data_IF_682834707123
#
_entry.id   IF_682834707123
#
_cell.length_a   1.000
_cell.length_b   1.000
_cell.length_c   1.000
_cell.angle_alpha   90.00
_cell.angle_beta   90.00
_cell.angle_gamma   90.00
#
_symmetry.space_group_name_H-M   'P 1'
#
loop_
_entity.id
_entity.type
_entity.pdbx_description
1 polymer ?
#
# COMPACT_ATOMS: atom_id res chain seq x y z
N UNK A 1 20.18 -0.11 -4.48
CA UNK A 1 21.64 -0.42 -4.23
C UNK A 1 22.11 0.90 -3.57
N UNK A 2 21.89 2.08 -3.44
CA UNK A 2 22.01 3.30 -2.95
C UNK A 2 21.16 3.51 -1.50
N UNK A 3 19.74 3.28 -1.32
CA UNK A 3 18.87 2.41 -0.68
C UNK A 3 19.39 1.96 0.83
N UNK A 4 20.66 0.82 0.14
CA UNK A 4 20.61 -0.19 0.78
C UNK A 4 21.86 0.00 1.82
N UNK A 5 22.86 1.05 1.28
CA UNK A 5 23.96 1.36 1.90
C UNK A 5 23.62 2.87 2.35
N UNK A 6 22.61 3.83 2.60
CA UNK A 6 22.06 4.71 3.20
C UNK A 6 21.68 4.48 4.74
N UNK A 7 20.69 3.24 4.60
CA UNK A 7 20.00 2.40 5.44
C UNK A 7 21.76 1.88 6.51
N UNK A 8 22.12 1.22 6.27
CA UNK A 8 23.57 0.78 7.03
C UNK A 8 24.08 2.30 7.23
N UNK A 9 24.35 2.95 6.66
CA UNK A 9 25.11 4.48 7.23
C UNK A 9 24.17 5.18 8.01
N UNK A 10 23.16 5.06 8.25
CA UNK A 10 22.35 5.44 9.21
C UNK A 10 22.32 4.59 10.10
N UNK A 11 22.93 3.58 10.64
CA UNK A 11 22.61 2.54 11.93
C UNK A 11 21.80 1.47 11.97
N UNK A 12 21.45 1.11 10.52
CA UNK A 12 20.54 0.20 10.68
C UNK A 12 21.04 -0.95 10.70
N UNK A 13 20.39 -1.91 12.20
CA UNK A 13 21.40 -3.34 12.09
C UNK A 13 20.06 -4.21 12.48
N UNK A 14 18.82 -3.91 12.04
CA UNK A 14 17.54 -5.18 12.06
C UNK A 14 17.54 -5.40 10.76
N UNK A 15 17.38 -6.40 10.34
CA UNK A 15 16.92 -7.50 9.47
C UNK A 15 15.66 -6.66 8.31
N UNK A 16 16.08 -6.50 7.32
CA UNK A 16 15.34 -6.05 6.06
C UNK A 16 14.98 -6.83 5.43
N UNK A 17 13.32 -7.17 5.03
CA UNK A 17 12.44 -7.89 4.22
C UNK A 17 12.80 -7.22 2.56
N UNK A 18 13.15 -7.50 1.88
CA UNK A 18 13.13 -7.19 -0.03
C UNK A 18 12.17 -8.18 -0.55
N UNK A 19 11.31 -7.58 -1.11
CA UNK A 19 10.25 -8.06 -1.86
C UNK A 19 10.24 -7.16 -3.31
N UNK A 20 9.93 -8.30 -4.24
CA UNK A 20 9.74 -7.88 -5.57
C UNK A 20 9.24 -8.49 -6.34
N UNK A 21 9.50 -8.33 -8.24
CA UNK A 21 8.58 -9.38 -9.06
C UNK A 21 9.46 -10.75 -9.27
N UNK A 22 8.78 -11.68 -9.92
CA UNK A 22 9.60 -12.40 -10.30
C UNK A 22 11.20 -12.53 -11.28
N UNK A 23 11.97 -13.26 -10.88
CA UNK A 23 13.72 -12.51 -11.78
C UNK A 23 14.19 -12.10 -10.23
N UNK A 24 13.78 -11.86 -9.47
CA UNK A 24 14.82 -11.51 -8.31
C UNK A 24 15.27 -12.17 -7.75
N UNK A 25 15.16 -13.34 -7.79
CA UNK A 25 16.20 -14.31 -6.95
C UNK A 25 17.55 -14.74 -7.65
N UNK A 26 17.10 -14.62 -9.13
CA UNK A 26 17.85 -14.27 -10.22
C UNK A 26 19.25 -13.36 -9.92
N UNK A 27 18.82 -11.94 -9.71
CA UNK A 27 19.71 -11.12 -9.99
C UNK A 27 19.93 -10.42 -8.73
N UNK A 28 19.15 -10.91 -7.11
CA UNK A 28 19.98 -10.91 -6.37
C UNK A 28 21.06 -10.74 -5.66
N UNK A 29 21.99 -11.91 -6.30
CA UNK A 29 23.14 -12.70 -5.92
C UNK A 29 24.34 -11.12 -7.03
N UNK A 30 23.97 -10.90 -7.70
CA UNK A 30 24.86 -9.39 -7.84
C UNK A 30 24.70 -8.23 -8.29
N UNK A 31 23.27 -7.86 -7.53
CA UNK A 31 23.15 -6.65 -6.55
C UNK A 31 23.71 -6.98 -5.30
N UNK A 32 23.49 -7.84 -4.49
CA UNK A 32 23.91 -7.72 -2.90
C UNK A 32 25.72 -7.57 -3.33
N UNK A 33 26.52 -8.38 -4.28
CA UNK A 33 28.04 -8.21 -4.58
C UNK A 33 28.21 -6.57 -4.83
N UNK A 34 27.49 -6.14 -5.69
CA UNK A 34 27.40 -4.39 -5.81
C UNK A 34 27.12 -3.61 -4.78
N UNK A 35 26.18 -4.32 -3.94
CA UNK A 35 26.04 -3.34 -2.00
C UNK A 35 27.35 -3.51 -1.72
N UNK A 36 27.86 -4.43 -1.42
CA UNK A 36 28.73 -4.60 -0.61
C UNK A 36 28.26 -5.25 0.97
N UNK A 37 29.44 -5.15 1.49
CA UNK A 37 28.95 -5.57 3.18
C UNK A 37 28.21 -4.33 3.19
N UNK A 38 26.85 -5.36 4.69
CA UNK A 38 25.75 -4.38 5.27
C UNK A 38 26.27 -4.58 6.61
N UNK A 39 25.60 -3.48 7.44
CA UNK A 39 25.38 -3.36 8.92
C UNK A 39 24.28 -4.64 9.75
N UNK A 40 23.48 -4.97 8.28
CA UNK A 40 22.48 -5.63 8.43
C UNK A 40 21.74 -7.12 7.82
N UNK A 41 21.21 -7.88 7.96
CA UNK A 41 21.05 -9.00 7.27
C UNK A 41 19.71 -8.61 5.94
N UNK A 42 19.46 -8.64 4.84
CA UNK A 42 18.99 -8.69 3.76
C UNK A 42 17.90 -10.16 3.89
N UNK A 43 16.58 -10.18 3.58
CA UNK A 43 15.68 -10.91 3.37
C UNK A 43 14.78 -10.98 2.11
N UNK A 44 15.89 -10.99 0.84
CA UNK A 44 15.23 -10.85 -0.42
C UNK A 44 14.05 -12.44 -0.66
N UNK A 45 13.04 -11.98 -1.42
CA UNK A 45 11.49 -12.98 -1.34
C UNK A 45 10.81 -12.36 -2.63
N UNK A 46 10.88 -12.89 -3.96
CA UNK A 46 10.23 -12.99 -5.05
C UNK A 46 8.20 -13.11 -3.77
N UNK A 47 7.56 -12.03 -4.55
CA UNK A 47 6.39 -12.24 -4.49
C UNK A 47 5.37 -11.97 -5.94
N UNK A 48 4.40 -13.08 -5.76
CA UNK A 48 3.56 -13.30 -7.03
C UNK A 48 2.39 -12.99 -7.09
N UNK A 49 1.66 -13.62 -6.29
CA UNK A 49 0.30 -13.20 -5.69
C UNK A 49 -0.15 -13.44 -4.51
N UNK A 50 0.89 -13.60 -3.36
CA UNK A 50 0.50 -14.23 -2.12
C UNK A 50 0.49 -13.08 -1.22
N UNK A 51 0.07 -12.74 -0.12
CA UNK A 51 0.07 -11.26 0.37
C UNK A 51 0.68 -11.67 1.33
N UNK A 52 1.74 -10.48 2.29
CA UNK A 52 2.40 -10.61 3.27
C UNK A 52 1.96 -10.41 4.44
N UNK A 53 1.76 -11.06 5.24
CA UNK A 53 1.07 -10.51 6.72
C UNK A 53 2.10 -9.72 7.37
N UNK A 54 2.02 -8.35 7.58
CA UNK A 54 2.79 -7.35 8.17
C UNK A 54 2.75 -7.26 9.52
N UNK A 55 1.77 -8.19 10.39
CA UNK A 55 2.20 -8.26 12.00
C UNK A 55 3.43 -8.79 12.02
N UNK A 56 4.18 -9.53 11.54
CA UNK A 56 5.48 -9.80 11.57
C UNK A 56 6.31 -9.12 11.61
N UNK A 57 5.93 -7.80 11.03
CA UNK A 57 7.43 -6.61 10.93
C UNK A 57 6.47 -5.23 12.11
N UNK A 58 6.04 -5.36 13.38
CA UNK A 58 5.44 -4.66 14.16
C UNK A 58 4.14 -3.97 14.01
N UNK A 59 3.33 -4.39 12.61
CA UNK A 59 1.98 -4.00 12.31
C UNK A 59 0.77 -4.37 12.92
N UNK A 60 -0.16 -3.17 13.15
CA UNK A 60 -1.58 -4.07 13.17
C UNK A 60 -1.59 -5.31 12.92
N UNK A 61 -1.93 -6.26 14.15
CA UNK A 61 -2.66 -7.61 13.32
C UNK A 61 -4.05 -7.83 12.13
N UNK A 62 -3.55 -8.60 11.32
CA UNK A 62 -4.63 -8.12 9.58
C UNK A 62 -3.96 -6.94 8.79
N UNK A 63 -2.99 -6.39 8.83
CA UNK A 63 -2.18 -5.25 8.05
C UNK A 63 -1.95 -6.67 7.06
N UNK A 64 -1.52 -5.82 5.72
CA UNK A 64 -1.07 -6.80 4.42
C UNK A 64 -1.09 -6.11 3.93
N UNK A 65 0.64 -6.71 2.75
CA UNK A 65 1.04 -5.98 1.62
C UNK A 65 0.79 -7.18 0.52
N UNK A 66 -0.16 -6.73 -0.73
CA UNK A 66 -0.57 -7.66 -1.81
C UNK A 66 0.52 -7.11 -2.85
N UNK A 67 0.58 -8.41 -3.63
CA UNK A 67 1.72 -7.66 -4.83
C UNK A 67 0.51 -7.39 -5.98
N UNK A 68 0.53 -6.35 -6.83
CA UNK A 68 -0.14 -6.64 -8.35
C UNK A 68 -0.10 -6.72 -8.91
N UNK A 69 -0.36 -7.98 -9.65
CA UNK A 69 0.49 -8.03 -11.16
C UNK A 69 0.30 -6.33 -12.50
N UNK A 70 1.28 -6.13 -12.77
CA UNK A 70 1.39 -5.12 -13.75
C UNK A 70 1.60 -5.53 -15.02
N UNK A 71 1.83 -4.61 -15.87
CA UNK A 71 1.72 -4.10 -17.05
C UNK A 71 3.28 -3.55 -17.31
N UNK A 72 3.93 -4.44 -17.56
CA UNK A 72 5.61 -3.31 -18.16
C UNK A 72 6.15 -4.07 -18.94
N UNK A 73 7.13 -3.75 -19.56
CA UNK A 73 8.09 -4.28 -20.57
C UNK A 73 8.78 -5.39 -19.69
N UNK A 74 9.34 -5.02 -18.56
CA UNK A 74 9.74 -6.58 -17.43
C UNK A 74 8.50 -6.48 -16.79
N UNK A 75 9.07 -7.65 -16.06
CA UNK A 75 8.38 -8.07 -14.44
C UNK A 75 8.47 -7.15 -13.85
N UNK A 76 7.53 -6.59 -13.26
CA UNK A 76 6.78 -5.89 -12.73
C UNK A 76 5.85 -5.84 -11.09
N UNK A 77 5.50 -5.57 -10.22
CA UNK A 77 4.48 -5.32 -9.26
C UNK A 77 4.75 -3.96 -8.87
N UNK A 78 3.39 -3.69 -8.79
CA UNK A 78 2.27 -2.82 -7.83
C UNK A 78 2.03 -3.52 -6.25
N UNK A 79 1.81 -2.63 -5.61
CA UNK A 79 1.64 -3.41 -4.27
C UNK A 79 0.54 -2.39 -3.69
N UNK A 80 -0.54 -3.31 -2.98
CA UNK A 80 -1.72 -2.38 -2.34
C UNK A 80 -1.21 -3.05 -0.76
N UNK A 81 -0.98 -1.88 0.08
CA UNK A 81 -1.00 -2.01 1.80
C UNK A 81 -2.35 -2.00 2.56
N UNK A 82 -2.66 -3.10 2.92
CA UNK A 82 -4.09 -2.51 3.62
C UNK A 82 -4.14 -2.46 5.08
N UNK A 83 -4.87 -1.94 5.94
CA UNK A 83 -4.60 -1.97 7.41
C UNK A 83 -6.20 -1.96 7.73
N UNK A 84 -6.80 -3.32 8.11
CA UNK A 84 -8.06 -3.66 8.69
C UNK A 84 -8.46 -2.67 9.87
N UNK A 85 -9.48 -2.43 10.16
CA UNK A 85 -10.45 -1.50 11.54
C UNK A 85 -11.35 -2.47 12.14
N UNK A 86 -10.70 -2.65 13.36
CA UNK A 86 -11.78 -3.66 13.91
C UNK A 86 -13.18 -2.78 14.38
N UNK A 87 -14.15 -3.97 14.73
CA UNK A 87 -15.38 -3.35 14.78
C UNK A 87 -15.32 -2.78 16.44
N UNK A 88 -16.53 -1.80 16.29
CA UNK A 88 -16.77 -1.04 17.80
C UNK A 88 -17.07 -2.28 18.73
N UNK A 89 -16.15 -1.88 19.76
CA UNK A 89 -16.86 -2.44 21.33
C UNK A 89 -17.93 -2.50 22.01
N UNK A 90 -18.46 -3.84 21.92
CA UNK A 90 -19.41 -3.50 22.56
C UNK A 90 -19.47 -3.68 23.98
N UNK A 91 -19.70 -2.97 24.72
CA UNK A 91 -19.55 -2.66 26.38
C UNK A 91 -21.11 -4.07 26.89
N UNK A 92 -22.36 -4.19 26.32
CA UNK A 92 -23.13 -4.75 26.62
C UNK A 92 -22.63 -5.84 26.85
N UNK A 93 -21.80 -6.55 25.86
CA UNK A 93 -21.85 -8.24 25.18
C UNK A 93 -20.77 -8.15 26.01
N UNK A 94 -19.69 -7.64 26.59
CA UNK A 94 -18.50 -7.39 27.44
C UNK A 94 -19.18 -8.14 28.56
N UNK A 95 -20.25 -7.09 29.09
CA UNK A 95 -20.98 -7.22 30.26
C UNK A 95 -21.53 -8.51 30.59
N UNK A 96 -22.09 -8.74 29.54
CA UNK A 96 -23.20 -10.39 29.59
C UNK A 96 -22.24 -11.38 29.63
N UNK A 97 -21.17 -11.26 28.74
CA UNK A 97 -20.21 -12.48 29.23
C UNK A 97 -19.32 -12.43 30.55
N UNK A 98 -19.60 -11.55 31.30
CA UNK A 98 -18.83 -10.98 32.35
C UNK A 98 -17.54 -10.75 32.81
N UNK A 99 -17.02 -10.28 31.39
CA UNK A 99 -15.56 -9.90 31.30
C UNK A 99 -15.16 -8.55 31.99
N UNK A 100 -14.05 -8.47 33.14
CA UNK A 100 -14.19 -7.21 33.87
C UNK A 100 -13.42 -6.01 32.66
N UNK A 101 -13.94 -5.12 33.15
CA UNK A 101 -13.38 -4.01 32.66
C UNK A 101 -11.96 -3.78 32.20
N UNK A 102 -11.35 -3.77 33.08
CA UNK A 102 -9.61 -4.23 33.20
C UNK A 102 -9.07 -5.39 31.88
N UNK A 103 -10.27 -5.55 31.54
CA UNK A 103 -9.48 -6.72 30.40
C UNK A 103 -10.27 -6.28 28.99
N UNK A 104 -11.37 -5.19 28.66
CA UNK A 104 -11.91 -4.97 27.69
C UNK A 104 -10.76 -4.19 26.47
N UNK A 105 -9.95 -3.41 26.96
CA UNK A 105 -8.75 -3.52 26.11
C UNK A 105 -7.60 -4.36 25.14
N UNK A 106 -7.27 -5.43 26.27
CA UNK A 106 -7.14 -7.04 25.44
C UNK A 106 -7.99 -6.82 24.72
N UNK A 107 -9.48 -7.55 24.67
CA UNK A 107 -10.33 -7.39 23.29
C UNK A 107 -10.36 -6.51 22.17
N UNK A 108 -9.95 -5.60 22.21
CA UNK A 108 -10.04 -4.31 21.53
C UNK A 108 -8.73 -4.56 21.10
N UNK A 109 -7.58 -5.06 21.52
CA UNK A 109 -6.17 -4.84 20.58
C UNK A 109 -6.34 -6.34 19.92
N UNK A 110 -7.59 -7.35 20.00
CA UNK A 110 -7.18 -8.80 19.17
C UNK A 110 -7.29 -9.68 19.84
N UNK A 111 -7.20 -9.88 21.35
CA UNK A 111 -6.76 -10.43 22.34
C UNK A 111 -7.65 -11.47 22.94
N UNK A 112 -7.30 -12.73 23.09
CA UNK A 112 -8.84 -13.66 24.38
C UNK A 112 -8.42 -13.58 25.02
N UNK A 113 -9.29 -13.38 26.31
CA UNK A 113 -9.53 -12.99 27.09
C UNK A 113 -10.05 -14.18 28.28
N UNK A 114 -9.59 -14.67 28.98
CA UNK A 114 -10.14 -15.53 30.25
C UNK A 114 -10.85 -15.20 30.93
N UNK A 115 -11.91 -15.76 30.97
CA UNK A 115 -13.17 -15.14 32.07
C UNK A 115 -14.12 -16.98 32.74
N UNK A 116 -12.98 -16.99 33.73
CA UNK A 116 -13.36 -18.33 34.92
C UNK A 116 -13.18 -19.67 34.01
N UNK A 117 -13.69 -20.00 33.23
CA UNK A 117 -13.46 -21.43 32.81
C UNK A 117 -13.77 -20.94 31.18
N UNK A 118 -13.91 -20.51 30.42
CA UNK A 118 -14.05 -19.81 29.16
C UNK A 118 -13.34 -19.07 28.66
N UNK A 119 -12.93 -19.08 27.15
CA UNK A 119 -12.52 -17.86 26.88
C UNK A 119 -13.58 -17.21 25.74
N UNK A 120 -13.03 -15.68 25.74
CA UNK A 120 -13.76 -14.55 25.24
C UNK A 120 -13.01 -14.00 24.13
N UNK A 121 -13.65 -14.43 22.93
CA UNK A 121 -12.64 -14.27 22.22
C UNK A 121 -13.31 -12.34 21.74
N UNK A 122 -12.22 -11.73 20.54
CA UNK A 122 -12.74 -10.02 20.56
C UNK A 122 -13.85 -10.17 19.19
N UNK A 123 -14.17 -11.32 18.65
CA UNK A 123 -15.48 -11.61 18.14
C UNK A 123 -16.94 -11.48 18.47
N UNK A 124 -16.86 -11.91 20.00
CA UNK A 124 -18.12 -11.93 20.58
C UNK A 124 -18.34 -10.76 21.31
N UNK A 125 -17.28 -9.36 21.30
CA UNK A 125 -17.30 -8.12 21.43
C UNK A 125 -17.38 -7.38 20.90
N UNK A 126 -16.91 -7.72 19.28
CA UNK A 126 -16.82 -6.64 18.65
C UNK A 126 -17.94 -6.34 17.59
N UNK A 127 -18.42 -5.34 17.32
CA UNK A 127 -19.61 -5.36 16.18
C UNK A 127 -18.34 -5.75 14.94
N UNK A 128 -19.52 -5.51 13.70
CA UNK A 128 -19.13 -5.82 12.13
C UNK A 128 -17.60 -5.33 11.72
N UNK A 129 -16.73 -5.47 11.52
CA UNK A 129 -15.69 -4.94 10.77
C UNK A 129 -15.96 -3.59 9.98
N UNK A 130 -15.36 -2.88 10.54
CA UNK A 130 -15.57 -1.35 9.86
C UNK A 130 -14.24 -0.98 8.55
N UNK A 131 -14.57 -0.01 7.96
CA UNK A 131 -13.81 0.42 6.69
C UNK A 131 -12.24 0.44 7.31
N UNK A 132 -11.26 -0.31 6.98
CA UNK A 132 -9.80 -0.30 6.84
C UNK A 132 -9.17 0.92 6.08
N UNK A 133 -8.07 1.12 6.11
CA UNK A 133 -7.31 1.66 5.37
C UNK A 133 -6.57 1.15 3.90
N UNK A 134 -6.68 2.10 2.85
CA UNK A 134 -5.97 1.16 1.85
C UNK A 134 -4.84 2.08 1.03
N UNK A 135 -3.52 1.60 1.03
CA UNK A 135 -3.10 2.64 0.05
C UNK A 135 -2.69 1.54 -1.12
N UNK A 136 -2.19 2.30 -2.24
CA UNK A 136 -1.76 1.81 -3.59
C UNK A 136 -0.99 1.92 -4.00
N UNK A 137 0.05 1.84 -4.90
CA UNK A 137 1.73 2.07 -5.25
C UNK A 137 1.29 1.13 -6.85
N UNK A 138 1.71 1.78 -7.55
CA UNK A 138 1.13 1.23 -9.31
C UNK A 138 2.71 0.42 -9.62
N UNK A 139 3.88 1.26 -9.22
CA UNK A 139 5.01 0.91 -9.64
C UNK A 139 4.67 1.39 -11.32
N UNK A 140 5.80 1.20 -11.93
CA UNK A 140 6.30 1.10 -13.21
C UNK A 140 4.70 0.46 -14.19
N UNK A 141 3.79 1.21 -15.27
CA UNK A 141 2.89 0.08 -15.65
C UNK A 141 2.00 1.00 -16.78
N UNK A 142 2.04 0.29 -17.37
CA UNK A 142 0.26 0.89 -18.39
C UNK A 142 -1.04 0.28 -17.27
N UNK A 143 -2.09 1.09 -17.88
CA UNK A 143 -3.08 0.75 -16.91
C UNK A 143 -3.43 -0.55 -17.35
N UNK A 144 -4.01 -1.61 -16.24
CA UNK A 144 -3.87 -2.83 -16.35
C UNK A 144 -5.45 -3.30 -15.45
N UNK A 145 -6.92 -3.97 -15.91
CA UNK A 145 -7.15 -4.43 -14.33
C UNK A 145 -7.28 -4.59 -13.28
N UNK A 146 -6.14 -5.38 -12.91
CA UNK A 146 -5.60 -5.78 -11.95
C UNK A 146 -5.13 -4.50 -10.87
N UNK A 147 -4.34 -3.66 -11.68
CA UNK A 147 -4.28 -2.36 -10.86
C UNK A 147 -5.36 -1.63 -10.21
N UNK A 148 -5.99 -1.63 -11.30
CA UNK A 148 -7.73 -0.80 -11.48
C UNK A 148 -8.55 -1.52 -10.32
N UNK A 149 -8.67 -2.77 -10.21
CA UNK A 149 -9.42 -3.59 -9.03
C UNK A 149 -8.51 -3.64 -7.51
N UNK A 150 -6.97 -3.53 -7.52
CA UNK A 150 -6.95 -3.28 -6.07
C UNK A 150 -6.46 -1.97 -5.71
N UNK A 151 -6.74 -0.96 -6.48
CA UNK A 151 -7.13 0.65 -6.42
C UNK A 151 -8.75 0.79 -5.82
N UNK A 152 -9.69 0.02 -5.88
CA UNK A 152 -10.39 -0.24 -5.68
C UNK A 152 -10.58 0.60 -4.09
N UNK A 153 -11.74 1.66 -4.02
CA UNK A 153 -11.80 2.73 -2.97
C UNK A 153 -10.69 2.84 -2.21
N UNK A 154 -9.30 3.08 -2.74
CA UNK A 154 -8.16 3.07 -1.97
C UNK A 154 -8.56 4.95 -1.40
N UNK A 155 -7.85 4.77 -0.04
CA UNK A 155 -7.64 6.04 0.41
C UNK A 155 -6.77 7.04 -0.15
N UNK A 156 -5.55 6.48 -1.23
CA UNK A 156 -4.47 6.99 -1.56
C UNK A 156 -4.14 5.92 -2.59
N UNK A 157 -3.66 6.28 -4.30
CA UNK A 157 -3.60 5.99 -5.26
C UNK A 157 -2.35 6.89 -5.44
N UNK A 158 -0.81 6.06 -5.91
CA UNK A 158 0.25 6.75 -5.99
C UNK A 158 0.24 5.79 -7.32
N UNK A 159 0.16 6.47 -8.82
CA UNK A 159 -0.20 5.94 -10.01
C UNK A 159 1.12 6.54 -11.28
N UNK A 160 1.43 5.55 -11.83
CA UNK A 160 2.41 5.57 -12.87
C UNK A 160 1.91 6.91 -13.56
N UNK A 161 2.96 7.98 -14.12
CA UNK A 161 2.61 9.25 -15.06
C UNK A 161 3.69 9.64 -15.43
N UNK A 162 4.44 8.79 -16.37
CA UNK A 162 5.82 8.74 -17.27
C UNK A 162 5.22 9.61 -18.40
N UNK A 163 3.95 10.14 -18.77
CA UNK A 163 3.73 11.05 -19.98
C UNK A 163 2.79 11.69 -19.36
N UNK A 164 2.77 12.71 -19.93
CA UNK A 164 1.94 14.09 -19.83
C UNK A 164 0.42 14.04 -20.38
N UNK A 165 0.92 13.97 -21.72
CA UNK A 165 -0.26 14.72 -22.93
C UNK A 165 -1.04 13.10 -23.67
N UNK A 166 -2.33 13.19 -23.78
CA UNK A 166 -2.93 12.19 -24.44
C UNK A 166 -2.55 11.70 -25.61
N UNK A 167 -1.75 12.33 -26.47
CA UNK A 167 -1.02 12.23 -27.51
C UNK A 167 -0.14 11.53 -27.23
N UNK A 168 0.46 10.80 -26.25
CA UNK A 168 1.64 10.10 -25.96
C UNK A 168 1.13 8.61 -25.61
N UNK A 169 -0.53 7.98 -25.41
CA UNK A 169 -0.63 7.33 -25.22
C UNK A 169 -0.43 6.07 -26.00
N UNK A 170 -0.45 6.40 -26.88
CA UNK A 170 0.35 4.93 -27.96
C UNK A 170 1.67 4.66 -27.71
N UNK A 171 2.64 5.86 -27.26
CA UNK A 171 4.05 5.50 -26.62
C UNK A 171 4.25 4.96 -25.32
N UNK A 172 3.34 6.09 -24.49
CA UNK A 172 2.88 5.03 -23.26
C UNK A 172 2.36 3.43 -22.90
N UNK A 173 1.74 2.95 -24.10
CA UNK A 173 1.26 1.57 -24.09
C UNK A 173 2.69 1.02 -24.50
N UNK A 174 3.00 1.36 -25.45
CA UNK A 174 4.53 0.44 -25.71
C UNK A 174 5.71 0.69 -25.20
N UNK A 175 5.57 1.59 -24.37
CA UNK A 175 7.18 1.53 -23.10
C UNK A 175 6.33 0.50 -22.01
N UNK A 176 5.29 0.15 -21.98
CA UNK A 176 4.72 0.15 -20.62
C UNK A 176 4.26 1.33 -19.35
N UNK A 177 4.09 1.92 -19.71
CA UNK A 177 3.95 3.31 -18.98
C UNK A 177 2.05 3.67 -18.69
N UNK A 178 2.19 4.80 -18.05
CA UNK A 178 0.53 5.39 -18.21
C UNK A 178 0.93 6.85 -18.82
N UNK A 179 -0.07 7.31 -19.27
CA UNK A 179 -0.20 8.93 -19.00
C UNK A 179 -0.96 9.68 -17.85
N UNK A 180 -0.58 10.83 -18.07
CA UNK A 180 -1.45 11.87 -16.51
C UNK A 180 -2.97 11.23 -16.59
N UNK A 181 -4.23 11.74 -17.97
CA UNK A 181 -5.14 11.25 -18.08
C UNK A 181 -5.03 9.93 -17.62
N UNK A 182 -4.71 8.56 -18.41
CA UNK A 182 -4.93 7.53 -18.03
C UNK A 182 -5.00 6.79 -16.80
N UNK A 183 -3.95 7.12 -15.81
CA UNK A 183 -3.77 7.00 -14.61
C UNK A 183 -5.15 8.09 -13.68
N UNK A 184 -5.33 9.03 -14.19
CA UNK A 184 -6.48 9.87 -13.08
C UNK A 184 -7.93 8.95 -13.88
N UNK A 185 -8.18 8.64 -15.20
CA UNK A 185 -8.88 7.66 -15.42
C UNK A 185 -9.30 6.45 -14.61
N UNK A 186 -8.37 5.59 -14.61
CA UNK A 186 -8.42 4.41 -13.73
C UNK A 186 -8.29 4.77 -12.07
N UNK A 187 -8.24 5.86 -11.33
CA UNK A 187 -8.34 6.37 -10.04
C UNK A 187 -9.35 6.90 -10.32
N UNK A 188 -10.43 7.46 -10.67
CA UNK A 188 -12.00 7.79 -10.95
C UNK A 188 -12.89 6.36 -10.99
N UNK A 189 -12.48 5.48 -11.90
CA UNK A 189 -12.46 4.33 -11.75
C UNK A 189 -13.09 3.59 -10.67
N UNK A 190 -11.70 3.60 -10.10
CA UNK A 190 -11.79 2.67 -8.78
C UNK A 190 -12.49 3.18 -7.78
N UNK A 191 -12.54 4.56 -7.66
CA UNK A 191 -13.24 5.39 -7.00
C UNK A 191 -12.15 5.67 -5.35
N UNK A 192 -11.08 5.56 -6.15
CA UNK A 192 -9.53 6.43 -4.61
C UNK A 192 -10.35 7.34 -4.30
N UNK A 193 -10.05 7.59 -3.05
CA UNK A 193 -10.11 9.21 -3.14
C UNK A 193 -8.94 10.05 -2.87
N UNK A 194 -7.64 9.95 -3.51
CA UNK A 194 -6.98 10.75 -3.49
C UNK A 194 -6.09 10.04 -4.34
N UNK A 195 -5.44 10.80 -5.46
CA UNK A 195 -4.59 10.59 -6.54
C UNK A 195 -2.83 11.27 -6.28
N UNK A 196 -2.03 10.58 -6.31
CA UNK A 196 -1.18 11.40 -6.42
C UNK A 196 0.04 10.57 -8.18
N UNK A 197 -0.04 11.22 -8.98
CA UNK A 197 0.91 11.00 -10.04
C UNK A 197 1.83 11.22 -10.28
N UNK A 198 2.65 9.92 -9.98
CA UNK A 198 4.78 9.79 -9.90
C UNK A 198 5.51 8.93 -10.89
N UNK A 199 6.45 9.05 -10.83
CA UNK A 199 7.75 8.50 -11.64
C UNK A 199 7.44 9.60 -13.73
N UNK A 200 7.53 10.73 -13.13
CA UNK A 200 7.49 11.38 -14.60
C UNK A 200 8.72 11.10 -15.34
N UNK A 201 8.58 11.44 -16.52
CA UNK A 201 9.73 11.48 -17.69
C UNK A 201 10.42 12.28 -17.09
N UNK A 202 12.03 12.24 -17.75
CA UNK A 202 12.94 13.54 -17.13
C UNK A 202 13.04 14.38 -18.26
N UNK A 203 11.65 14.42 -19.34
CA UNK A 203 11.52 15.78 -20.36
C UNK A 203 10.37 15.99 -19.33
N UNK A 204 9.50 15.91 -18.47
CA UNK A 204 8.33 16.67 -17.88
C UNK A 204 9.50 17.63 -15.97
N UNK A 205 10.02 18.52 -16.61
CA UNK A 205 10.49 19.26 -16.01
C UNK A 205 9.46 19.72 -14.72
N UNK A 206 8.44 20.12 -15.05
CA UNK A 206 7.24 20.78 -14.39
C UNK A 206 6.07 20.39 -14.25
N UNK A 207 5.87 19.33 -13.49
CA UNK A 207 4.60 18.49 -13.61
C UNK A 207 3.26 18.71 -13.28
N UNK A 208 3.51 19.94 -12.32
CA UNK A 208 1.64 20.64 -12.01
C UNK A 208 1.87 21.92 -13.55
N UNK A 209 2.41 21.74 -14.30
CA UNK A 209 2.19 22.25 -15.48
C UNK A 209 0.67 21.43 -16.51
N UNK A 210 1.68 20.03 -16.03
CA UNK A 210 0.61 18.99 -16.83
C UNK A 210 -0.60 18.69 -16.12
N UNK A 211 -0.92 19.15 -15.20
CA UNK A 211 -2.03 18.67 -14.03
C UNK A 211 -3.68 19.10 -14.89
N UNK A 212 -3.57 19.56 -15.47
CA UNK A 212 -4.67 19.48 -16.30
C UNK A 212 -5.23 18.56 -17.04
N UNK A 213 -4.10 17.75 -17.99
CA UNK A 213 -4.49 16.33 -18.47
C UNK A 213 -5.29 15.59 -17.37
N UNK A 214 -5.01 15.58 -16.42
CA UNK A 214 -5.13 14.49 -14.85
C UNK A 214 -6.80 15.13 -14.71
N UNK A 215 -7.12 16.00 -14.32
CA UNK A 215 -7.82 17.04 -13.69
C UNK A 215 -9.12 17.00 -14.16
N UNK A 216 -9.63 16.72 -15.38
CA UNK A 216 -10.22 16.52 -16.18
C UNK A 216 -11.88 14.96 -15.90
N UNK A 217 -10.67 14.04 -15.42
CA UNK A 217 -10.97 12.70 -14.87
C UNK A 217 -11.07 12.40 -13.62
N UNK A 218 -9.67 12.81 -12.75
CA UNK A 218 -9.67 13.37 -11.59
C UNK A 218 -9.49 14.25 -11.16
N UNK A 219 -10.89 15.23 -10.47
CA UNK A 219 -10.15 17.17 -10.08
C UNK A 219 -9.29 17.11 -9.39
N UNK A 220 -9.08 16.21 -8.73
CA UNK A 220 -8.11 16.28 -7.00
C UNK A 220 -7.07 15.76 -7.36
N UNK A 221 -6.70 15.11 -9.03
CA UNK A 221 -5.04 14.60 -9.02
C UNK A 221 -4.06 15.81 -8.30
N UNK A 222 -2.83 15.31 -8.07
CA UNK A 222 -1.90 16.11 -7.31
C UNK A 222 -0.63 15.38 -7.94
N UNK A 223 0.26 16.36 -8.25
CA UNK A 223 1.74 15.67 -8.24
C UNK A 223 1.99 14.96 -6.96
N UNK A 224 2.92 13.74 -7.00
CA UNK A 224 3.70 13.09 -5.97
C UNK A 224 5.41 13.84 -6.58
N UNK A 225 6.10 14.07 -5.37
CA UNK A 225 7.53 14.62 -5.09
C UNK A 225 8.13 13.76 -3.84
N UNK A 226 9.69 13.95 -3.87
CA UNK A 226 10.58 13.35 -3.26
C UNK A 226 10.22 14.55 -1.64
N UNK A 227 9.27 13.49 -0.20
CA UNK A 227 9.40 13.79 0.80
C UNK A 227 7.84 14.72 0.86
N UNK A 228 6.97 14.30 -0.24
CA UNK A 228 5.51 14.44 0.35
C UNK A 228 4.97 13.39 0.97
N UNK A 229 4.26 14.26 2.10
CA UNK A 229 3.59 13.58 2.77
C UNK A 229 2.16 13.27 3.22
N UNK A 230 1.30 12.71 3.61
CA UNK A 230 0.09 12.39 4.15
C UNK A 230 -0.16 11.10 5.40
N UNK A 231 -0.80 12.11 5.90
CA UNK A 231 -1.54 10.70 6.95
C UNK A 231 -2.89 10.23 6.82
N UNK A 232 -2.62 9.17 6.63
CA UNK A 232 -4.35 8.93 6.48
C UNK A 232 -5.09 8.30 8.11
N UNK A 233 -6.03 8.50 7.65
CA UNK A 233 -6.76 8.31 9.11
C UNK A 233 -8.17 7.65 9.02
N UNK A 234 -8.65 6.69 9.84
CA UNK A 234 -10.12 6.00 10.36
C UNK A 234 -10.90 7.28 9.92
N UNK A 235 -11.61 6.89 8.89
CA UNK A 235 -12.91 7.80 9.20
C UNK A 235 -13.62 7.84 10.24
N UNK A 236 -14.31 8.39 10.79
CA UNK A 236 -15.24 8.79 11.81
C UNK A 236 -16.54 8.86 11.10
N UNK A 237 -17.28 7.41 11.64
CA UNK A 237 -18.71 7.45 11.21
C UNK A 237 -19.33 8.77 11.57
N UNK A 238 -20.00 9.64 11.10
CA UNK A 238 -21.10 10.33 11.70
C UNK A 238 -22.17 9.86 11.83
N UNK A 239 -22.54 9.83 13.21
CA UNK A 239 -23.55 9.28 13.88
C UNK A 239 -25.29 10.13 14.07
N UNK A 240 -25.67 9.19 12.77
CA UNK A 240 -27.02 9.51 12.65
C UNK A 240 -27.66 9.06 13.57
#
# INVERSE_FOLDING_TARGET
RQLLQTLGCQGRTRPLALYGPAGLDAIWPALRTLTGPLPYPIRARQLDKDPVDLAAFGWPAGAQLLPIPTRHRVPSRGYALTLPRAGRFLPEKARALGVPVADWKKLQHGETVQVREWEVTPAEVLGPPRRGLKFVFSGDTAPCPALEAAAQDADLLLCDATYAEPEQEAQAKQYGHSTFGQSAALAARAGAKRLWLVHYSPMITEPEECLHFAQGAFPRAECGFDGKQLTLQFEEELHG
#
